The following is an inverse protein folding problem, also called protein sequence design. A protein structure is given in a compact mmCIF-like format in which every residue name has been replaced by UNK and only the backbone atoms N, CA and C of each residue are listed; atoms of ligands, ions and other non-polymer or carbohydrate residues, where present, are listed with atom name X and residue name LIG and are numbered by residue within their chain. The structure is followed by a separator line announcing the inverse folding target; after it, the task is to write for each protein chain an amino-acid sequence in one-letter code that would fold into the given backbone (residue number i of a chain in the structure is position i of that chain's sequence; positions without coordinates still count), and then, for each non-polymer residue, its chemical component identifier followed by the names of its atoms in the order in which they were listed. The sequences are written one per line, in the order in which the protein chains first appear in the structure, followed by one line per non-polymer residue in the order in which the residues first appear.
data_IF_245576782931
#
_entry.id   IF_245576782931
#
_cell.length_a   1.000
_cell.length_b   1.000
_cell.length_c   1.000
_cell.angle_alpha   90.00
_cell.angle_beta   90.00
_cell.angle_gamma   90.00
#
_symmetry.space_group_name_H-M   'P 1'
#
loop_
_entity.id
_entity.type
_entity.pdbx_description
1 polymer ?
#
# COMPACT_ATOMS: atom_id res chain seq x y z
N UNK A 1 -10.74 0.57 -11.01
CA UNK A 1 -9.93 -0.25 -11.64
C UNK A 1 -8.84 -0.99 -11.29
N UNK A 2 -7.75 -0.07 -11.31
CA UNK A 2 -6.22 -0.57 -10.55
C UNK A 2 -6.69 -1.75 -9.29
N UNK A 3 -7.21 -1.36 -8.28
CA UNK A 3 -7.73 -1.96 -7.33
C UNK A 3 -8.14 -3.74 -7.49
N UNK A 4 -9.03 -3.34 -8.19
CA UNK A 4 -10.04 -4.90 -8.79
C UNK A 4 -8.86 -5.55 -9.52
N UNK A 5 -7.80 -4.99 -10.30
CA UNK A 5 -6.59 -5.59 -10.93
C UNK A 5 -5.40 -6.86 -10.29
N UNK A 6 -5.20 -5.56 -9.34
CA UNK A 6 -4.18 -6.16 -7.82
C UNK A 6 -5.15 -6.96 -7.49
N UNK A 7 -6.27 -6.99 -7.25
CA UNK A 7 -7.24 -8.22 -6.34
C UNK A 7 -7.21 -9.46 -6.85
N UNK A 8 -7.20 -9.17 -8.09
CA UNK A 8 -6.95 -10.50 -9.32
C UNK A 8 -5.71 -10.99 -9.83
N UNK A 9 -4.62 -10.29 -9.65
CA UNK A 9 -2.99 -10.80 -9.68
C UNK A 9 -3.17 -11.47 -7.96
N UNK A 10 -3.44 -10.85 -7.07
CA UNK A 10 -3.59 -11.71 -5.84
C UNK A 10 -4.16 -13.12 -5.80
N UNK A 11 -5.42 -12.70 -5.96
CA UNK A 11 -6.35 -13.73 -6.08
C UNK A 11 -5.06 -15.45 -6.90
N UNK A 12 -5.00 -14.73 -8.22
CA UNK A 12 -3.93 -15.97 -9.10
C UNK A 12 -2.59 -16.60 -8.65
N UNK A 13 -2.06 -15.30 -7.76
CA UNK A 13 -0.86 -16.06 -7.09
C UNK A 13 -1.35 -16.89 -5.46
N UNK A 14 -2.11 -16.85 -4.81
CA UNK A 14 -2.76 -17.47 -3.68
C UNK A 14 -3.27 -18.81 -4.38
N UNK A 15 -3.71 -18.90 -5.38
CA UNK A 15 -4.80 -20.13 -6.22
C UNK A 15 -3.49 -20.74 -6.28
N UNK A 16 -2.69 -20.19 -7.22
CA UNK A 16 -1.05 -20.77 -7.77
C UNK A 16 -0.37 -21.55 -6.56
N UNK A 17 -0.77 -21.39 -5.20
CA UNK A 17 0.26 -21.52 -3.76
C UNK A 17 1.29 -21.03 -4.10
N UNK A 18 1.38 -19.88 -4.74
CA UNK A 18 2.45 -19.03 -4.23
C UNK A 18 3.05 -18.19 -2.99
N UNK A 19 1.57 -17.91 -2.49
CA UNK A 19 1.39 -17.05 -1.19
C UNK A 19 2.28 -17.84 0.27
N UNK A 20 1.57 -19.23 -0.05
CA UNK A 20 2.06 -20.49 0.61
C UNK A 20 3.59 -20.50 0.40
N UNK A 21 4.12 -20.97 -0.86
CA UNK A 21 5.38 -21.43 -0.91
C UNK A 21 6.48 -20.04 -0.32
N UNK A 22 6.16 -18.75 -0.46
CA UNK A 22 6.69 -17.91 0.37
C UNK A 22 6.43 -17.47 1.87
N UNK A 23 5.79 -18.05 1.84
CA UNK A 23 4.97 -18.47 3.64
C UNK A 23 5.96 -19.90 3.97
N UNK A 24 6.39 -20.69 3.28
CA UNK A 24 7.10 -21.97 3.71
C UNK A 24 8.46 -21.63 3.88
N UNK A 25 9.11 -20.44 2.49
CA UNK A 25 10.46 -20.41 2.43
C UNK A 25 11.37 -19.33 3.71
N UNK A 26 10.12 -18.03 3.91
CA UNK A 26 9.93 -17.29 5.23
C UNK A 26 10.38 -17.95 6.43
N UNK A 27 8.73 -19.12 6.32
CA UNK A 27 8.75 -20.30 7.88
C UNK A 27 10.07 -20.61 8.17
N UNK A 28 10.90 -21.08 6.86
CA UNK A 28 12.24 -21.77 7.38
C UNK A 28 13.49 -20.97 8.12
N UNK A 29 13.13 -19.08 7.85
CA UNK A 29 14.38 -18.43 8.06
C UNK A 29 13.59 -17.96 10.04
N UNK A 30 12.48 -17.97 10.07
CA UNK A 30 11.90 -17.26 11.31
C UNK A 30 12.05 -18.42 12.19
N UNK A 31 12.94 -17.70 13.32
CA UNK A 31 12.95 -18.89 14.23
C UNK A 31 11.97 -18.58 15.87
N UNK A 32 11.62 -17.11 15.85
CA UNK A 32 11.01 -17.06 17.27
C UNK A 32 9.46 -16.38 16.81
N UNK A 33 8.85 -15.75 17.69
CA UNK A 33 7.36 -14.91 17.57
C UNK A 33 8.68 -13.02 17.01
N UNK A 34 9.16 -12.85 17.78
CA UNK A 34 9.92 -12.12 17.09
C UNK A 34 10.37 -11.43 15.46
N UNK A 35 11.16 -12.59 15.39
CA UNK A 35 11.43 -13.25 14.41
C UNK A 35 10.60 -13.16 12.83
N UNK A 36 9.54 -13.58 13.50
CA UNK A 36 8.06 -13.87 12.51
C UNK A 36 7.21 -11.70 12.22
N UNK A 37 7.15 -11.37 13.48
CA UNK A 37 7.14 -10.19 13.47
C UNK A 37 7.64 -9.41 12.79
N UNK A 38 9.28 -9.17 12.94
CA UNK A 38 9.74 -8.46 11.76
C UNK A 38 10.08 -8.85 10.34
N UNK A 39 9.67 -10.34 10.60
CA UNK A 39 9.60 -10.39 9.08
C UNK A 39 8.47 -10.13 8.13
N UNK A 40 7.34 -10.20 8.66
CA UNK A 40 6.31 -9.64 8.37
C UNK A 40 6.26 -8.00 8.24
N UNK A 41 6.82 -6.73 8.84
CA UNK A 41 7.46 -5.60 8.78
C UNK A 41 8.38 -5.51 7.53
N UNK A 42 9.39 -6.46 7.33
CA UNK A 42 9.95 -5.98 6.23
C UNK A 42 9.74 -6.49 5.19
N UNK A 43 8.77 -7.57 5.06
CA UNK A 43 7.83 -7.86 4.02
C UNK A 43 7.26 -6.44 3.83
N UNK A 44 6.36 -6.06 4.71
CA UNK A 44 5.24 -4.50 4.41
C UNK A 44 6.23 -3.34 3.63
N UNK A 45 7.74 -3.50 4.30
CA UNK A 45 8.44 -2.70 3.54
C UNK A 45 8.66 -2.79 2.13
N UNK A 46 9.09 -4.15 1.35
CA UNK A 46 9.33 -4.19 0.25
C UNK A 46 7.94 -4.13 -0.63
N UNK A 47 6.55 -3.94 0.02
CA UNK A 47 5.66 -4.18 -0.84
C UNK A 47 4.88 -2.30 -0.48
N UNK A 48 6.44 -1.39 -0.80
CA UNK A 48 5.92 -0.16 -0.40
C UNK A 48 5.21 1.27 -1.50
N UNK A 49 5.22 0.57 -2.84
CA UNK A 49 4.01 1.39 -3.88
C UNK A 49 2.84 1.46 -3.86
N UNK A 50 1.97 1.04 -2.93
CA UNK A 50 0.49 0.58 -2.75
C UNK A 50 -0.01 -0.37 -1.57
N UNK A 51 -0.69 0.53 -0.59
CA UNK A 51 -1.25 0.38 0.47
C UNK A 51 -2.02 -0.42 0.34
N UNK A 52 -2.89 -0.85 -0.24
CA UNK A 52 -3.89 -2.00 -0.43
C UNK A 52 -3.03 -3.37 -1.06
N UNK A 53 -2.43 -3.58 -1.63
CA UNK A 53 -1.57 -4.05 -2.76
C UNK A 53 -0.97 -4.97 -1.43
N UNK A 54 0.02 -3.87 -0.38
CA UNK A 54 0.44 -4.06 0.82
C UNK A 54 -0.22 -5.14 1.46
N UNK A 55 -1.89 -5.00 2.42
CA UNK A 55 -2.52 -5.77 2.99
C UNK A 55 -2.53 -6.83 2.36
N UNK A 56 -3.00 -6.99 0.81
CA UNK A 56 -3.67 -8.19 0.54
C UNK A 56 -2.67 -9.04 -0.02
N UNK A 57 -1.23 -8.40 -0.07
CA UNK A 57 -0.11 -9.64 -0.33
C UNK A 57 0.52 -10.26 0.69
N UNK A 58 0.58 -9.67 1.89
CA UNK A 58 1.67 -9.55 2.76
C UNK A 58 0.49 -10.38 4.15
N UNK A 59 -0.69 -10.26 3.90
CA UNK A 59 -2.02 -10.51 5.40
C UNK A 59 -1.13 -12.25 4.89
N UNK A 60 -2.15 -12.36 3.78
CA UNK A 60 -2.07 -14.31 3.58
C UNK A 60 -0.83 -14.64 3.64
N UNK A 61 0.26 -13.96 3.26
CA UNK A 61 1.77 -14.78 3.16
C UNK A 61 2.47 -14.87 4.37
N UNK A 62 1.98 -13.85 5.08
CA UNK A 62 2.29 -13.72 7.04
C UNK A 62 1.86 -14.47 7.52
N UNK A 63 0.03 -14.89 7.87
CA UNK A 63 -0.18 -15.29 8.57
C UNK A 63 -0.26 -16.72 9.07
N UNK A 64 0.10 -17.82 8.16
CA UNK A 64 0.36 -19.09 8.60
C UNK A 64 2.16 -19.26 9.37
N UNK A 65 2.59 -17.94 9.35
CA UNK A 65 4.26 -17.92 9.65
C UNK A 65 4.05 -17.53 11.06
N UNK A 66 3.04 -16.34 11.70
CA UNK A 66 2.42 -15.64 12.99
C UNK A 66 1.95 -16.87 13.63
N UNK A 67 0.93 -17.25 13.00
CA UNK A 67 0.05 -18.57 13.39
C UNK A 67 1.07 -19.68 14.12
N UNK A 68 1.91 -20.11 13.35
CA UNK A 68 2.83 -20.86 14.09
C UNK A 68 3.89 -20.47 15.52
N UNK A 69 4.12 -18.90 15.19
CA UNK A 69 4.49 -18.41 16.31
C UNK A 69 3.68 -17.80 17.33
N UNK A 70 2.64 -18.33 17.34
CA UNK A 70 1.31 -17.85 18.07
C UNK A 70 0.99 -16.43 18.97
N UNK A 71 1.91 -15.13 17.58
CA UNK A 71 1.26 -13.72 17.31
C UNK A 71 -0.26 -14.09 16.96
N UNK A 72 -0.94 -12.78 17.74
CA UNK A 72 -2.45 -13.29 17.62
C UNK A 72 -2.79 -12.56 16.59
N UNK A 73 -3.53 -12.87 15.55
CA UNK A 73 -4.03 -12.12 14.39
C UNK A 73 -4.39 -10.71 13.92
N UNK A 74 -5.19 -9.92 15.60
CA UNK A 74 -4.95 -8.79 15.84
C UNK A 74 -3.68 -8.30 15.40
N UNK A 75 -2.31 -8.41 16.11
CA UNK A 75 -1.20 -7.46 15.76
C UNK A 75 -0.46 -8.22 14.60
N UNK A 76 -0.88 -8.81 14.10
CA UNK A 76 -0.68 -9.49 12.30
C UNK A 76 -1.01 -8.57 11.78
N UNK A 77 -2.47 -8.01 12.22
CA UNK A 77 -3.10 -7.00 11.36
C UNK A 77 -2.62 -5.36 11.44
N UNK A 78 -2.02 -5.52 12.72
CA UNK A 78 -1.54 -4.11 13.03
C UNK A 78 -0.61 -4.20 12.68
N UNK A 79 1.00 -4.83 12.73
CA UNK A 79 1.88 -4.95 11.60
C UNK A 79 1.53 -4.45 10.13
N UNK A 80 0.78 -5.28 9.28
CA UNK A 80 0.48 -4.91 8.40
C UNK A 80 -0.19 -3.24 7.84
N UNK A 81 -1.36 -3.00 8.53
CA UNK A 81 -1.75 -1.62 8.73
C UNK A 81 -0.82 -0.26 9.14
N UNK A 82 -0.04 -0.97 10.11
CA UNK A 82 0.89 0.11 10.57
C UNK A 82 2.14 0.26 9.75
N UNK A 83 2.51 -0.84 8.31
CA UNK A 83 3.43 -0.65 7.88
C UNK A 83 2.89 -0.18 6.05
N UNK A 84 1.83 -0.62 5.91
CA UNK A 84 1.17 -0.42 4.70
C UNK A 84 0.86 1.23 4.06
N UNK A 85 0.26 1.94 5.06
CA UNK A 85 0.30 3.42 5.19
C UNK A 85 1.88 4.34 5.69
N UNK A 86 2.25 3.91 6.48
CA UNK A 86 3.45 4.52 6.83
C UNK A 86 4.40 4.40 5.03
N UNK A 87 4.89 2.94 4.79
CA UNK A 87 5.62 2.83 4.11
C UNK A 87 5.25 4.01 2.50
N UNK A 88 4.21 3.36 2.28
CA UNK A 88 3.34 4.29 1.07
C UNK A 88 3.43 5.63 1.65
N UNK A 89 3.18 6.82 2.40
CA UNK A 89 3.76 8.04 2.27
C UNK A 89 5.10 8.68 2.79
N UNK A 90 6.26 7.33 2.85
CA UNK A 90 7.75 7.51 2.97
C UNK A 90 8.20 6.99 1.37
N UNK A 91 7.63 6.35 0.64
CA UNK A 91 8.25 5.99 -0.73
C UNK A 91 8.31 7.16 -1.66
N UNK A 92 9.61 7.05 -1.87
CA UNK A 92 10.16 8.40 -2.98
C UNK A 92 8.93 8.08 -4.46
N UNK A 93 8.37 6.79 -4.42
CA UNK A 93 7.83 6.57 -5.07
C UNK A 93 6.59 5.57 -4.93
N UNK A 94 5.11 5.65 -4.85
CA UNK A 94 3.93 5.24 -4.43
C UNK A 94 2.80 5.70 -5.22
N UNK A 95 1.51 5.46 -4.83
CA UNK A 95 0.48 5.93 -5.55
C UNK A 95 0.17 7.21 -4.76
N UNK A 96 0.51 7.39 -3.76
CA UNK A 96 -0.02 8.30 -2.80
C UNK A 96 1.36 9.84 -3.60
N UNK A 97 2.78 9.71 -3.40
CA UNK A 97 3.21 10.22 -4.23
C UNK A 97 2.68 11.41 -4.77
N UNK A 98 1.61 10.81 -5.48
CA UNK A 98 1.01 12.00 -7.23
C UNK A 98 0.05 12.97 -6.83
N UNK A 99 -0.71 12.41 -5.32
CA UNK A 99 -1.53 13.45 -4.77
C UNK A 99 -1.36 14.10 -4.00
N UNK A 100 -0.19 13.60 -3.29
CA UNK A 100 0.58 14.78 -2.59
C UNK A 100 0.98 15.69 -2.73
N UNK A 101 1.73 15.50 -3.82
CA UNK A 101 2.76 16.73 -4.98
C UNK A 101 1.46 17.83 -5.47
N UNK A 102 0.45 17.01 -6.33
CA UNK A 102 -0.89 17.66 -6.18
C UNK A 102 -1.50 18.81 -5.45
N UNK A 103 -1.70 18.27 -4.02
CA UNK A 103 -2.16 18.60 -2.95
C UNK A 103 -1.53 20.02 -2.73
N UNK A 104 0.32 19.82 -2.48
CA UNK A 104 0.93 20.43 -2.12
C UNK A 104 0.78 21.65 -3.19
N UNK A 105 1.15 21.27 -4.45
CA UNK A 105 0.59 22.36 -5.90
C UNK A 105 -0.65 23.22 -5.14
N UNK A 106 -1.34 22.88 -5.29
CA UNK A 106 -3.29 23.32 -5.21
C UNK A 106 -2.86 24.29 -3.69
N UNK A 107 -2.41 24.08 -2.51
CA UNK A 107 -2.16 24.62 -1.42
C UNK A 107 -1.05 25.82 -1.41
N UNK A 108 0.13 25.50 -2.52
CA UNK A 108 0.77 27.41 -2.74
C UNK A 108 -0.14 27.70 -3.87
N UNK A 109 -0.97 26.84 -4.59
CA UNK A 109 -1.77 27.79 -5.58
C UNK A 109 -2.34 28.69 -4.94
N UNK A 110 -3.01 28.37 -3.78
CA UNK A 110 -3.94 29.41 -3.12
C UNK A 110 -3.61 30.31 -2.48
N UNK A 111 -2.33 30.24 -1.79
CA UNK A 111 -1.60 31.64 -1.61
C UNK A 111 -0.77 32.88 -2.63
N UNK A 112 -0.95 31.89 -4.01
CA UNK A 112 -0.69 32.98 -4.97
C UNK A 112 0.68 32.50 -5.27
N UNK A 113 1.42 31.46 -4.96
CA UNK A 113 2.75 31.11 -5.59
C UNK A 113 2.48 29.65 -6.58
N UNK A 114 2.68 30.44 -7.67
CA UNK A 114 2.52 29.36 -8.89
C UNK A 114 3.59 28.51 -9.33
N UNK A 115 5.06 28.91 -8.93
CA UNK A 115 6.47 28.49 -9.46
C UNK A 115 7.00 27.85 -8.36
N UNK A 116 6.89 26.41 -7.97
CA UNK A 116 7.25 26.00 -6.93
C UNK A 116 7.66 24.56 -7.36
N UNK A 117 8.61 24.09 -6.73
CA UNK A 117 9.14 22.44 -7.11
C UNK A 117 8.62 22.04 -6.16
N UNK A 118 6.85 21.13 -6.54
CA UNK A 118 6.33 20.66 -5.03
C UNK A 118 6.70 19.08 -4.85
N UNK A 119 7.59 18.44 -5.98
CA UNK A 119 8.29 17.46 -5.43
C UNK A 119 9.63 17.64 -4.25
N UNK A 120 10.15 18.87 -4.60
CA UNK A 120 11.51 18.87 -3.64
C UNK A 120 10.67 19.22 -2.20
N UNK A 121 9.50 20.03 -2.47
CA UNK A 121 9.17 20.29 -0.91
C UNK A 121 8.30 18.75 -0.52
N UNK A 122 7.87 18.06 -1.07
CA UNK A 122 7.64 16.69 -0.99
C UNK A 122 8.75 16.25 -0.20
N UNK A 123 10.13 16.17 -0.69
CA UNK A 123 11.15 15.51 -0.47
C UNK A 123 11.83 15.63 0.79
N UNK A 124 11.76 17.30 0.97
CA UNK A 124 11.80 18.44 2.23
C UNK A 124 10.97 18.01 3.60
N UNK A 125 9.88 17.73 3.30
CA UNK A 125 9.01 17.20 4.47
C UNK A 125 8.89 15.59 5.22
N UNK A 126 10.52 14.60 4.05
CA UNK A 126 10.07 13.78 4.73
C UNK A 126 10.50 13.05 5.83
N UNK A 127 11.56 14.15 6.31
CA UNK A 127 12.00 14.07 8.19
C UNK A 127 11.18 14.71 9.26
N UNK A 128 10.35 14.95 8.68
CA UNK A 128 9.00 15.81 9.35
C UNK A 128 7.41 14.75 9.49
N UNK A 129 7.69 13.93 8.69
CA UNK A 129 6.85 12.73 8.27
C UNK A 129 6.76 11.73 10.12
N UNK A 130 6.62 12.48 11.05
CA UNK A 130 7.07 11.65 12.65
C UNK A 130 6.02 10.88 12.74
N UNK A 131 4.67 11.04 12.11
CA UNK A 131 3.81 9.41 12.45
C UNK A 131 4.36 8.14 11.63
N UNK A 132 4.67 8.43 10.43
CA UNK A 132 5.25 7.12 9.90
C UNK A 132 6.36 6.84 10.24
N UNK A 133 7.78 7.41 10.70
CA UNK A 133 8.66 7.01 11.25
C UNK A 133 8.69 6.23 12.53
N UNK A 134 7.53 6.96 13.46
CA UNK A 134 7.16 6.52 14.99
C UNK A 134 7.08 5.35 14.63
N UNK A 135 5.88 5.15 13.69
CA UNK A 135 4.96 3.92 13.44
C UNK A 135 6.21 2.87 13.30
N UNK A 136 6.72 3.12 12.31
CA UNK A 136 7.78 1.66 11.91
C UNK A 136 8.64 1.79 12.52
N UNK A 137 9.28 2.53 13.36
CA UNK A 137 10.11 1.91 14.57
C UNK A 137 9.60 1.48 15.62
N UNK A 138 8.34 2.05 16.02
CA UNK A 138 7.42 1.52 17.27
C UNK A 138 6.85 0.16 16.79
N UNK A 139 6.72 -0.67 15.65
CA UNK A 139 6.62 -1.85 15.73
C UNK A 139 7.70 -2.54 15.96
N UNK A 140 8.98 -2.29 15.36
CA UNK A 140 10.65 -2.77 15.78
C UNK A 140 10.45 -3.32 17.48
N UNK A 141 10.20 -2.11 18.27
CA UNK A 141 10.20 -2.03 19.64
C UNK A 141 9.51 -2.75 20.35
N UNK A 142 7.69 -2.89 19.64
CA UNK A 142 7.18 -3.81 20.32
C UNK A 142 7.40 -4.92 20.12
N UNK A 143 8.31 -5.46 19.14
CA UNK A 143 8.34 -6.50 18.66
C UNK A 143 9.82 -7.23 19.28
N UNK A 144 10.20 -6.71 19.76
CA UNK A 144 12.01 -7.15 20.43
C UNK A 144 11.14 -6.63 22.09
N UNK A 145 10.47 -5.89 22.48
CA UNK A 145 10.30 -5.55 23.82
C UNK A 145 9.42 -6.63 23.95
N UNK A 146 8.57 -7.58 23.26
CA UNK A 146 7.72 -8.48 23.99
C UNK A 146 6.52 -7.73 24.64
N UNK A 147 6.32 -6.12 24.99
CA UNK A 147 5.13 -5.55 25.40
C UNK A 147 4.35 -4.68 24.76
N UNK A 148 3.27 -4.94 25.09
CA UNK A 148 2.17 -4.53 24.46
C UNK A 148 1.24 -3.96 25.20
N UNK A 149 0.24 -2.89 24.59
CA UNK A 149 -0.59 -2.34 25.63
C UNK A 149 -2.25 -2.55 25.56
N UNK A 150 -2.88 -2.15 26.03
CA UNK A 150 -4.44 -2.29 26.04
C UNK A 150 -5.00 -3.48 25.45
N UNK A 151 -5.68 -3.21 24.66
CA UNK A 151 -6.70 -4.17 23.89
C UNK A 151 -5.23 -5.25 23.14
N UNK A 152 -4.54 -5.15 22.65
CA UNK A 152 -3.34 -5.34 22.08
C UNK A 152 -2.58 -6.54 23.10
N UNK A 153 -2.46 -6.12 24.32
CA UNK A 153 -1.80 -7.00 25.72
C UNK A 153 -3.00 -8.36 25.43
N UNK A 154 -4.11 -8.03 25.83
CA UNK A 154 -5.01 -8.77 25.83
C UNK A 154 -5.16 -9.98 24.65
N UNK A 155 -4.95 -9.60 23.49
CA UNK A 155 -4.82 -10.15 22.34
C UNK A 155 -3.57 -11.35 22.30
N UNK A 156 -2.78 -10.69 22.49
CA UNK A 156 -1.39 -11.65 22.52
C UNK A 156 -1.23 -12.22 23.55
N UNK A 157 -1.64 -12.55 25.11
CA UNK A 157 -2.11 -13.06 26.36
C UNK A 157 -2.32 -14.51 25.71
N UNK A 158 -3.93 -14.07 25.10
CA UNK A 158 -4.86 -15.33 24.37
C UNK A 158 -4.27 -15.81 23.35
N UNK A 159 -3.49 -15.54 22.48
CA UNK A 159 -2.30 -16.09 21.18
C UNK A 159 -1.36 -17.22 22.07
N UNK A 160 -1.15 -16.21 23.10
CA UNK A 160 0.12 -17.44 24.00
C UNK A 160 -0.44 -18.86 24.14
N UNK A 161 -1.41 -19.13 24.50
CA UNK A 161 -2.41 -19.96 25.36
C UNK A 161 -3.17 -20.80 23.79
N UNK A 162 -2.58 -20.31 23.12
CA UNK A 162 -3.46 -21.23 21.96
C UNK A 162 -4.47 -20.56 20.76
N UNK A 163 -4.95 -19.57 21.24
CA UNK A 163 -6.47 -18.68 21.19
C UNK A 163 -6.16 -17.54 20.10
N UNK A 164 -5.93 -17.88 19.00
CA UNK A 164 -5.09 -16.88 17.77
C UNK A 164 -5.86 -15.68 17.40
N UNK A 165 -7.14 -15.92 17.63
CA UNK A 165 -8.43 -14.56 17.37
C UNK A 165 -9.79 -14.61 18.35
N UNK A 166 -9.99 -13.75 18.26
CA UNK A 166 -11.42 -13.05 19.18
C UNK A 166 -12.11 -14.04 18.96
N UNK A 167 -12.72 -15.13 19.88
CA UNK A 167 -14.39 -15.90 19.85
C UNK A 167 -15.32 -15.26 18.86
N UNK A 168 -15.28 -13.55 19.05
CA UNK A 168 -16.53 -12.88 18.53
C UNK A 168 -16.40 -12.13 17.10
N UNK A 169 -14.70 -12.76 16.57
CA UNK A 169 -14.93 -12.02 15.28
C UNK A 169 -15.39 -13.33 14.50
N UNK A 170 -16.19 -13.21 13.26
CA UNK A 170 -16.91 -14.05 12.63
C UNK A 170 -15.70 -13.93 10.96
N UNK A 171 -14.27 -13.87 11.50
CA UNK A 171 -13.80 -13.73 10.33
C UNK A 171 -14.01 -14.61 9.20
N UNK A 172 -14.56 -15.77 9.36
CA UNK A 172 -14.88 -16.62 8.56
C UNK A 172 -15.99 -16.51 7.24
N UNK A 173 -16.40 -15.51 7.55
CA UNK A 173 -17.47 -14.92 6.54
C UNK A 173 -16.66 -13.71 5.57
N UNK A 174 -15.13 -13.14 5.50
CA UNK A 174 -14.58 -12.48 4.83
C UNK A 174 -13.58 -13.35 4.08
N UNK A 175 -12.98 -14.16 4.19
CA UNK A 175 -11.98 -15.14 3.65
C UNK A 175 -12.98 -16.03 2.75
N UNK A 176 -12.36 -15.78 1.07
CA UNK A 176 -13.56 -16.24 0.50
C UNK A 176 -12.09 -18.12 0.02
N UNK A 177 -12.67 -18.84 1.23
CA UNK A 177 -11.95 -20.26 0.94
C UNK A 177 -11.82 -20.70 -0.45
N UNK A 178 -12.35 -20.45 -1.38
CA UNK A 178 -12.44 -20.59 -2.88
C UNK A 178 -10.80 -20.13 -3.24
N UNK A 179 -10.13 -19.33 -2.48
CA UNK A 179 -8.53 -18.57 -2.78
C UNK A 179 -7.58 -19.86 -2.42
N UNK A 180 -7.92 -20.49 -1.84
CA UNK A 180 -6.94 -21.77 -1.64
C UNK A 180 -6.29 -22.28 -2.42
N UNK A 181 -4.93 -22.82 -2.04
CA UNK A 181 -4.23 -23.16 -3.24
C UNK A 181 -4.93 -24.29 -4.15
N UNK A 182 -4.59 -24.57 -5.47
CA UNK A 182 -5.16 -25.56 -5.44
C UNK A 182 -4.29 -27.25 -5.09
N UNK A 183 -5.08 -28.05 -4.77
CA UNK A 183 -4.73 -29.20 -3.81
C UNK A 183 -3.91 -30.23 -5.26
N UNK A 184 -2.55 -30.84 -4.44
CA UNK A 184 -1.59 -31.54 -5.09
C UNK A 184 -0.87 -30.65 -6.23
N UNK A 185 -0.40 -29.17 -5.91
CA UNK A 185 0.61 -28.14 -6.73
C UNK A 185 1.68 -28.39 -5.99
N UNK A 186 2.96 -28.32 -6.92
CA UNK A 186 4.40 -27.79 -6.42
C UNK A 186 4.13 -26.45 -5.74
N UNK A 187 4.65 -26.27 -4.74
CA UNK A 187 4.01 -25.23 -3.65
C UNK A 187 5.80 -24.53 -4.61
N UNK A 188 5.81 -23.12 -5.22
CA UNK A 188 6.84 -22.74 -5.61
C UNK A 188 6.75 -21.62 -5.20
N UNK A 189 7.79 -20.34 -4.57
CA UNK A 189 7.85 -18.89 -4.48
C UNK A 189 7.80 -18.47 -5.95
N UNK A 190 8.33 -18.83 -6.93
CA UNK A 190 8.69 -18.03 -8.15
C UNK A 190 6.95 -17.94 -8.45
N UNK A 191 5.74 -18.53 -8.57
CA UNK A 191 4.71 -18.32 -8.91
C UNK A 191 4.18 -17.13 -8.24
N UNK A 192 4.46 -16.59 -6.52
CA UNK A 192 4.28 -15.58 -6.40
C UNK A 192 5.34 -13.99 -6.72
N UNK A 193 6.57 -14.47 -6.83
CA UNK A 193 7.61 -13.78 -6.82
C UNK A 193 7.75 -12.75 -7.99
N UNK A 194 7.43 -14.10 -9.27
CA UNK A 194 7.47 -13.34 -10.39
C UNK A 194 6.44 -12.19 -10.74
N UNK A 195 5.24 -12.84 -10.64
CA UNK A 195 4.23 -11.78 -11.32
C UNK A 195 4.28 -10.57 -10.31
N UNK A 196 4.61 -10.17 -8.84
CA UNK A 196 4.96 -9.09 -8.17
C UNK A 196 6.21 -8.26 -8.48
N UNK A 197 6.96 -9.38 -8.83
CA UNK A 197 8.36 -8.28 -9.94
C UNK A 197 8.21 -7.77 -10.91
N UNK A 198 7.12 -8.61 -11.67
CA UNK A 198 6.24 -7.66 -12.81
C UNK A 198 5.77 -6.83 -12.95
N UNK A 199 4.48 -6.62 -11.73
CA UNK A 199 3.46 -5.36 -11.20
C UNK A 199 4.76 -4.48 -10.64
N UNK A 200 6.11 -4.76 -10.07
CA UNK A 200 6.43 -3.71 -9.33
C UNK A 200 7.47 -2.78 -10.54
N UNK A 201 8.01 -3.64 -11.39
CA UNK A 201 8.83 -3.04 -12.50
C UNK A 201 8.02 -2.79 -13.59
N UNK A 202 6.88 -2.94 -13.79
CA UNK A 202 5.90 -2.58 -15.04
C UNK A 202 5.16 -1.05 -14.07
N UNK A 203 5.19 -1.02 -13.06
CA UNK A 203 5.23 0.16 -12.44
C UNK A 203 6.09 1.13 -12.53
N UNK A 204 7.28 0.86 -12.37
CA UNK A 204 8.39 1.98 -12.67
C UNK A 204 8.00 2.68 -13.44
N UNK A 205 8.86 1.25 -14.84
CA UNK A 205 8.75 1.58 -16.38
C UNK A 205 7.39 2.46 -16.47
N UNK A 206 5.81 1.86 -16.58
CA UNK A 206 4.50 2.76 -16.92
C UNK A 206 4.32 4.29 -16.14
N UNK A 207 5.35 4.27 -15.32
CA UNK A 207 5.24 5.67 -14.59
C UNK A 207 6.20 6.67 -14.67
N UNK A 208 7.54 6.55 -15.42
CA UNK A 208 8.41 6.57 -16.35
C UNK A 208 7.63 7.65 -17.81
N UNK A 209 7.19 6.49 -18.33
CA UNK A 209 6.29 6.85 -19.71
C UNK A 209 5.55 7.48 -19.44
N UNK A 210 4.60 7.47 -18.97
CA UNK A 210 3.55 8.16 -18.41
C UNK A 210 3.60 9.55 -18.05
N UNK A 211 4.84 9.78 -17.29
CA UNK A 211 5.49 11.26 -16.93
C UNK A 211 6.20 11.60 -18.16
N UNK A 212 6.92 10.84 -18.92
CA UNK A 212 7.42 11.63 -20.02
C UNK A 212 6.02 12.00 -20.86
N UNK A 213 5.36 11.14 -21.30
CA UNK A 213 4.20 11.32 -22.22
C UNK A 213 3.99 12.84 -21.92
N UNK A 214 3.23 12.97 -20.41
CA UNK A 214 2.95 14.19 -19.97
C UNK A 214 3.40 15.10 -19.91
N UNK A 215 4.59 15.09 -19.64
CA UNK A 215 6.15 16.70 -19.73
C UNK A 215 5.88 16.43 -21.38
N UNK A 216 5.86 16.06 -22.51
CA UNK A 216 6.00 16.26 -23.62
C UNK A 216 4.95 16.92 -23.88
N UNK A 217 3.78 16.69 -23.76
CA UNK A 217 1.92 17.28 -24.19
C UNK A 217 2.15 18.67 -23.49
N UNK A 218 2.86 19.18 -22.54
CA UNK A 218 2.96 20.28 -21.69
C UNK A 218 3.58 21.45 -22.27
N UNK A 219 3.30 22.25 -23.21
CA UNK A 219 4.25 22.99 -23.58
C UNK A 219 5.06 24.24 -22.51
N UNK A 220 4.07 24.16 -21.60
CA UNK A 220 4.76 24.77 -19.89
C UNK A 220 5.90 24.23 -18.95
N UNK A 221 6.17 23.09 -19.37
CA UNK A 221 7.24 21.82 -19.19
C UNK A 221 8.95 21.42 -19.74
N UNK A 222 8.45 22.23 -21.03
CA UNK A 222 9.78 22.07 -22.07
C UNK A 222 10.96 21.96 -21.37
N UNK A 223 11.63 23.04 -20.64
CA UNK A 223 12.75 22.68 -20.30
C UNK A 223 12.66 21.30 -19.23
N UNK A 224 11.83 20.77 -18.26
CA UNK A 224 11.91 19.84 -17.56
C UNK A 224 12.08 18.48 -18.53
N UNK A 225 11.40 18.51 -19.52
CA UNK A 225 11.52 17.82 -20.50
C UNK A 225 12.65 17.62 -21.31
N UNK A 226 13.32 18.54 -21.71
CA UNK A 226 14.48 18.40 -22.10
C UNK A 226 15.83 18.21 -21.45
N UNK A 227 15.82 17.96 -19.93
CA UNK A 227 16.48 17.43 -19.17
C UNK A 227 16.59 16.35 -18.53
N UNK A 228 15.02 15.70 -19.16
CA UNK A 228 14.95 14.04 -19.40
C UNK A 228 15.57 13.22 -20.15
N UNK A 229 15.31 14.38 -21.71
CA UNK A 229 16.02 13.67 -22.36
C UNK A 229 17.47 13.96 -22.63
N UNK A 230 18.26 14.60 -22.14
CA UNK A 230 19.48 14.51 -21.58
C UNK A 230 20.21 13.73 -20.76
N UNK A 231 19.50 13.17 -19.91
CA UNK A 231 19.94 12.25 -18.62
C UNK A 231 18.91 11.70 -18.38
N UNK A 232 18.22 10.42 -19.01
CA UNK A 232 17.33 9.74 -18.91
C UNK A 232 16.76 8.88 -17.87
N UNK A 233 18.61 8.59 -16.95
CA UNK A 233 18.43 7.58 -15.76
C UNK A 233 19.39 8.40 -14.82
N UNK A 234 18.59 9.69 -14.54
CA UNK A 234 19.21 10.85 -13.66
C UNK A 234 18.07 10.70 -12.77
N UNK A 235 18.82 10.74 -11.32
CA UNK A 235 17.71 11.21 -9.92
C UNK A 235 16.18 12.16 -10.56
N UNK A 236 17.24 13.23 -11.02
CA UNK A 236 16.23 14.70 -11.56
C UNK A 236 14.92 13.69 -12.72
N UNK A 237 15.16 12.90 -13.47
CA UNK A 237 14.82 12.43 -14.69
C UNK A 237 13.42 11.49 -14.21
N UNK A 238 13.95 11.15 -13.26
CA UNK A 238 12.73 10.16 -12.43
C UNK A 238 11.90 11.27 -11.91
N UNK A 239 12.50 11.72 -10.89
CA UNK A 239 11.47 12.80 -10.18
C UNK A 239 10.48 13.54 -11.07
N UNK A 240 10.89 14.26 -11.84
CA UNK A 240 10.09 14.97 -12.74
C UNK A 240 9.09 13.75 -13.66
N UNK A 241 9.19 12.88 -13.93
CA UNK A 241 8.22 11.79 -14.92
C UNK A 241 7.40 11.42 -13.78
N UNK A 242 7.85 11.11 -12.67
CA UNK A 242 6.95 10.33 -11.93
C UNK A 242 6.14 11.40 -10.91
N UNK A 243 6.26 12.70 -11.35
CA UNK A 243 5.53 14.09 -10.71
C UNK A 243 4.80 14.63 -11.45
N UNK A 244 4.71 13.69 -12.91
CA UNK A 244 3.66 14.86 -13.98
C UNK A 244 3.36 13.11 -14.49
N UNK A 245 3.40 11.95 -13.64
CA UNK A 245 2.39 10.90 -14.19
C UNK A 245 1.09 10.25 -14.06
N UNK A 246 0.56 10.32 -14.17
CA UNK A 246 -0.97 9.59 -13.85
C UNK A 246 -0.49 8.36 -13.19
N UNK A 247 -0.48 8.33 -11.78
CA UNK A 247 -0.32 7.31 -10.48
C UNK A 247 -1.52 5.67 -11.04
N UNK A 248 -2.62 6.30 -11.34
CA UNK A 248 -3.88 5.24 -11.52
C UNK A 248 -3.75 4.58 -13.25
N UNK A 249 -3.02 5.26 -14.12
CA UNK A 249 -3.11 4.79 -15.68
C UNK A 249 -1.74 3.70 -15.14
N UNK A 250 -0.69 4.40 -14.91
CA UNK A 250 0.32 3.74 -14.74
C UNK A 250 0.74 2.24 -13.53
N UNK A 251 -0.39 2.15 -12.58
CA UNK A 251 -0.44 1.11 -11.65
C UNK A 251 -1.56 -0.06 -12.52
N UNK A 252 -2.64 0.66 -13.18
CA UNK A 252 -3.69 -0.07 -14.00
C UNK A 252 -2.81 -1.28 -15.15
N UNK A 253 -1.80 -0.56 -16.04
CA UNK A 253 -0.96 -0.96 -16.81
C UNK A 253 0.14 -1.79 -16.16
N UNK A 254 0.58 -1.83 -15.51
CA UNK A 254 1.57 -2.29 -14.54
C UNK A 254 0.39 -3.95 -14.01
N UNK A 255 -0.71 -3.57 -13.52
CA UNK A 255 -1.06 -4.75 -12.93
C UNK A 255 -1.80 -5.48 -13.97
N UNK A 256 -2.46 -4.94 -14.77
CA UNK A 256 -2.47 -5.89 -16.27
C UNK A 256 -1.62 -6.29 -16.84
N UNK A 257 -0.31 -6.23 -16.92
CA UNK A 257 0.99 -6.92 -17.18
C UNK A 257 1.11 -7.94 -16.41
N UNK A 258 1.39 -7.82 -14.75
CA UNK A 258 1.24 -8.58 -14.16
C UNK A 258 -0.02 -9.71 -13.96
N UNK A 259 -1.40 -9.52 -14.57
CA UNK A 259 -2.18 -10.02 -14.37
C UNK A 259 -1.83 -11.37 -15.96
N UNK A 260 -1.17 -10.97 -16.96
CA UNK A 260 -1.17 -11.71 -17.69
C UNK A 260 0.53 -12.38 -17.38
N UNK A 261 1.15 -12.06 -17.32
CA UNK A 261 2.29 -12.92 -16.48
C UNK A 261 1.78 -14.26 -15.57
N UNK A 262 0.78 -13.89 -14.42
CA UNK A 262 0.41 -14.67 -13.47
C UNK A 262 -0.57 -15.33 -14.28
N UNK A 263 -1.28 -15.49 -15.27
CA UNK A 263 -2.13 -16.41 -16.29
C UNK A 263 -1.31 -17.49 -17.02
N UNK A 264 -0.36 -16.96 -17.96
CA UNK A 264 0.64 -17.41 -18.48
C UNK A 264 1.53 -18.63 -17.77
N UNK A 265 1.74 -18.00 -16.53
CA UNK A 265 2.50 -18.91 -15.51
C UNK A 265 1.56 -19.62 -15.21
N UNK A 266 0.52 -19.61 -14.69
CA UNK A 266 -0.59 -20.77 -14.06
C UNK A 266 -0.66 -21.80 -15.39
N UNK A 267 -0.86 -21.18 -16.55
CA UNK A 267 -1.08 -22.09 -17.54
C UNK A 267 0.14 -23.23 -18.33
N UNK A 268 1.43 -22.35 -17.85
CA UNK A 268 2.47 -22.96 -18.01
C UNK A 268 2.89 -23.96 -17.53
N UNK A 269 2.61 -23.63 -16.35
CA UNK A 269 2.57 -24.97 -15.28
C UNK A 269 1.78 -25.74 -14.94
N UNK A 270 1.03 -25.86 -15.91
CA UNK A 270 -0.40 -26.67 -15.86
C UNK A 270 -0.64 -26.73 -14.33
N UNK A 271 -0.98 -25.55 -13.86
CA UNK A 271 -1.58 -25.22 -12.47
C UNK A 271 -3.31 -24.96 -12.37
N UNK A 272 -3.47 -23.87 -13.62
CA UNK A 272 -4.53 -23.34 -13.66
C UNK A 272 -5.14 -23.75 -15.03
N UNK A 273 -6.08 -23.77 -15.79
CA UNK A 273 -6.58 -23.94 -17.10
C UNK A 273 -6.33 -22.10 -17.54
N UNK A 274 -6.72 -21.59 -18.77
CA UNK A 274 -7.17 -19.90 -19.41
C UNK A 274 -8.02 -19.63 -18.55
N UNK A 275 -9.31 -20.83 -18.86
CA UNK A 275 -10.80 -20.40 -17.94
C UNK A 275 -10.86 -20.27 -16.83
N UNK A 276 -9.64 -21.37 -15.88
CA UNK A 276 -9.64 -21.40 -14.32
C UNK A 276 -9.25 -20.01 -13.93
N UNK A 277 -7.85 -19.75 -14.68
CA UNK A 277 -7.44 -18.12 -13.98
C UNK A 277 -8.42 -17.08 -14.48
N UNK A 278 -9.30 -17.16 -15.31
CA UNK A 278 -9.51 -15.67 -15.79
C UNK A 278 -10.84 -16.29 -14.82
N UNK A 279 -11.52 -16.76 -13.85
CA UNK A 279 -12.25 -17.39 -13.11
C UNK A 279 -12.20 -16.79 -11.86
N UNK A 280 -10.50 -17.45 -12.11
CA UNK A 280 -10.29 -16.63 -9.96
C UNK A 280 -9.61 -15.59 -10.37
N UNK A 281 -9.28 -14.71 -11.21
CA UNK A 281 -8.96 -13.08 -11.27
C UNK A 281 -9.83 -12.29 -10.75
N UNK A 282 -11.00 -13.22 -11.61
CA UNK A 282 -12.42 -12.32 -11.52
C UNK A 282 -13.05 -12.67 -9.92
N UNK A 283 -12.89 -13.41 -9.46
CA UNK A 283 -13.10 -13.80 -7.90
C UNK A 283 -12.53 -12.40 -6.86
N UNK A 284 -10.68 -12.65 -7.05
CA UNK A 284 -10.26 -11.30 -6.75
C UNK A 284 -11.19 -10.23 -6.92
N UNK A 285 -12.23 -10.02 -7.23
CA UNK A 285 -12.72 -9.21 -7.55
C UNK A 285 -13.73 -8.83 -6.56
N UNK A 286 -14.28 -9.43 -5.70
CA UNK A 286 -15.64 -9.59 -5.09
C UNK A 286 -14.72 -9.27 -3.89
N UNK A 287 -13.32 -9.56 -3.44
CA UNK A 287 -12.52 -8.91 -2.01
C UNK A 287 -12.49 -7.41 -2.34
N UNK A 288 -12.68 -6.79 -3.40
CA UNK A 288 -12.21 -5.01 -3.51
C UNK A 288 -13.56 -4.41 -3.34
N UNK A 289 -14.41 -5.01 -3.55
CA UNK A 289 -16.33 -4.88 -3.62
C UNK A 289 -16.69 -3.14 -2.50
N UNK A 290 -15.65 -4.26 -1.53
CA UNK A 290 -15.87 -3.18 0.20
C UNK A 290 -15.26 -2.35 -0.01
N UNK A 291 -14.00 -2.24 -0.59
CA UNK A 291 -12.90 -1.64 -0.50
C UNK A 291 -13.73 0.11 -0.95
N UNK A 292 -13.98 -0.52 -2.72
CA UNK A 292 -14.75 0.72 -3.68
C UNK A 292 -15.73 1.51 -3.09
N UNK A 293 -16.44 0.28 -2.08
CA UNK A 293 -17.47 0.87 -1.82
C UNK A 293 -17.29 2.40 -0.45
N UNK A 294 -16.59 1.91 0.19
CA UNK A 294 -15.96 2.87 1.64
C UNK A 294 -15.54 4.21 0.60
N UNK A 295 -14.55 4.15 -0.86
CA UNK A 295 -13.50 5.27 -1.34
C UNK A 295 -14.45 5.93 -1.80
N UNK A 296 -15.91 5.14 -2.73
CA UNK A 296 -17.14 6.32 -3.42
C UNK A 296 -17.51 6.92 -2.28
N UNK A 297 -18.20 6.57 -0.92
CA UNK A 297 -18.82 7.14 0.35
C UNK A 297 -17.95 8.61 1.06
N UNK A 298 -16.72 7.96 0.78
CA UNK A 298 -15.31 8.80 1.35
C UNK A 298 -15.38 9.84 0.37
N UNK A 299 -15.31 9.86 -0.64
CA UNK A 299 -15.44 11.24 -1.97
C UNK A 299 -16.85 12.24 -1.81
N UNK A 300 -17.99 11.14 -1.82
CA UNK A 300 -19.25 11.59 -1.62
C UNK A 300 -18.99 12.35 -0.11
N UNK A 301 -18.54 11.91 1.03
CA UNK A 301 -18.67 12.86 2.49
C UNK A 301 -17.36 14.64 1.97
N UNK A 302 -16.63 13.78 1.07
CA UNK A 302 -15.42 15.20 0.98
C UNK A 302 -16.42 16.54 0.30
N UNK A 303 -16.76 15.65 -0.82
CA UNK A 303 -17.81 16.48 -1.81
C UNK A 303 -18.45 17.32 -0.58
N UNK A 304 -19.37 16.68 0.01
CA UNK A 304 -20.48 17.85 1.17
C UNK A 304 -19.88 18.69 1.84
N UNK A 305 -18.56 18.17 2.46
CA UNK A 305 -17.48 19.13 3.31
C UNK A 305 -17.20 20.23 2.52
N UNK A 306 -16.64 19.85 1.22
CA UNK A 306 -16.33 21.01 0.86
C UNK A 306 -17.37 22.24 0.33
N UNK A 307 -18.69 21.70 -0.06
CA UNK A 307 -20.07 21.99 -0.13
C UNK A 307 -19.98 23.23 1.00
N UNK A 308 -20.10 22.66 1.96
CA UNK A 308 -20.64 23.68 3.19
C UNK A 308 -19.71 24.37 3.88
N UNK A 309 -18.20 24.63 3.09
CA UNK A 309 -17.47 25.64 3.38
C UNK A 309 -16.60 25.27 4.51
N UNK A 310 -16.39 23.75 5.24
CA UNK A 310 -16.10 23.91 6.57
C UNK A 310 -14.71 24.05 6.29
N UNK A 311 -13.77 24.13 5.76
CA UNK A 311 -12.54 24.66 5.58
C UNK A 311 -12.67 26.17 5.96
N UNK A 312 -13.59 26.87 5.68
CA UNK A 312 -13.31 28.56 5.47
C UNK A 312 -13.68 28.67 6.92
N UNK A 313 -14.80 28.38 7.55
CA UNK A 313 -15.74 28.27 8.49
C UNK A 313 -14.35 27.96 10.14
N UNK A 314 -13.57 26.84 9.93
CA UNK A 314 -12.52 26.77 10.66
C UNK A 314 -11.56 27.70 10.28
N UNK A 315 -11.20 28.23 9.44
CA UNK A 315 -9.52 29.30 9.16
C UNK A 315 -10.72 30.28 9.69
N UNK A 316 -11.76 30.90 9.81
CA UNK A 316 -12.46 32.06 9.72
C UNK A 316 -12.42 32.24 11.77
N UNK A 317 -12.84 30.85 12.17
CA UNK A 317 -12.40 30.99 13.54
C UNK A 317 -11.74 30.87 14.16
N UNK A 318 -10.44 30.04 13.41
CA UNK A 318 -9.02 30.37 14.12
C UNK A 318 -7.84 31.46 13.48
N UNK A 319 -7.79 31.88 12.74
CA UNK A 319 -7.16 32.42 12.12
C UNK A 319 -6.81 34.07 12.99
N UNK A 320 -7.35 34.57 14.01
CA UNK A 320 -7.41 35.21 15.17
C UNK A 320 -6.68 34.76 16.54
N UNK A 321 -6.99 33.40 16.50
CA UNK A 321 -6.97 33.17 18.36
C UNK A 321 -5.88 32.06 17.99
N UNK A 322 -5.26 31.87 17.05
CA UNK A 322 -4.48 30.33 17.16
C UNK A 322 -2.90 30.67 17.41
N UNK A 323 -2.09 30.80 18.29
CA UNK A 323 -0.89 30.55 18.05
C UNK A 323 0.24 29.89 16.46
N UNK A 324 0.77 30.34 16.16
CA UNK A 324 1.37 29.42 14.59
C UNK A 324 1.98 28.30 15.06
N UNK A 325 2.28 28.30 16.41
CA UNK A 325 3.16 26.70 16.89
C UNK A 325 2.07 25.95 17.11
N UNK A 326 0.78 26.03 17.75
CA UNK A 326 -0.23 25.28 17.97
C UNK A 326 -0.95 24.61 17.25
N UNK A 327 -0.64 25.40 15.89
CA UNK A 327 -1.11 24.43 14.86
C UNK A 327 -1.35 23.63 14.57
N UNK A 328 -0.15 22.53 14.07
CA UNK A 328 0.23 21.57 14.00
C UNK A 328 0.02 20.54 14.83
N UNK A 329 -0.03 20.81 16.07
CA UNK A 329 -0.33 19.89 16.98
C UNK A 329 -1.86 19.98 17.38
N UNK A 330 -2.66 20.88 17.18
CA UNK A 330 -3.88 21.14 17.12
C UNK A 330 -4.68 20.02 15.59
N UNK A 331 -3.96 20.47 14.77
CA UNK A 331 -4.45 19.51 13.72
C UNK A 331 -3.97 17.62 13.58
N UNK A 332 -2.94 17.50 14.25
CA UNK A 332 -2.50 16.26 14.99
C UNK A 332 -3.54 16.08 15.37
N UNK A 333 -4.08 16.51 16.56
CA UNK A 333 -5.02 16.07 17.60
C UNK A 333 -6.52 15.70 17.06
N UNK A 334 -6.58 17.19 16.03
CA UNK A 334 -8.40 17.02 15.46
C UNK A 334 -8.18 15.59 14.48
N UNK A 335 -7.30 15.49 13.75
CA UNK A 335 -6.91 14.23 13.30
C UNK A 335 -6.82 13.18 13.63
N UNK A 336 -6.79 12.97 14.75
CA UNK A 336 -6.62 11.80 15.35
C UNK A 336 -7.78 11.36 15.98
N UNK A 337 -9.08 11.89 16.04
CA UNK A 337 -10.71 11.60 16.19
C UNK A 337 -11.41 11.21 15.11
N UNK A 338 -10.32 11.00 14.07
CA UNK A 338 -11.16 10.73 12.40
C UNK A 338 -10.58 9.24 11.90
#
# INVERSE_FOLDING_TARGET
LQVLCIGGVVALITKMGGTKAVALWLSKKAKTGVSAQISTWVMGLFVFFDDYANSLIVGPIMRPITDKFKVSREKLAFIIDATAAPVAGLAVISTWVGLEISLIKDGYGQIGVTNINAFGIFVETMPYRFYNLFMLFFIVCTAFMGREFAGMLKAERRARVGELHSGNTRIDDVEDKTLEPKENIKLQSSNAVVPLLVLILGAFVSFYFSGFSALEADASKAAEFALVQAAPLSFQAFQSTFGAADASVALFQSALLATVVAIFMAVYRKILTVREAIETWGKGWKTMITTIIILLLAWSLSSVIKELGTSRYLVELLSQSTPKIVLPAAIFMLGSFI
#
